data_IF_602383042210
#
_entry.id   IF_602383042210
#
_cell.length_a   1.000
_cell.length_b   1.000
_cell.length_c   1.000
_cell.angle_alpha   90.00
_cell.angle_beta   90.00
_cell.angle_gamma   90.00
#
_symmetry.space_group_name_H-M   'P 1'
#
loop_
_entity.id
_entity.type
_entity.pdbx_description
1 polymer ?
#
# COMPACT_ATOMS: atom_id res chain seq x y z
N UNK A 1 -7.93 -22.94 -6.26
CA UNK A 1 -7.60 -21.64 -5.39
C UNK A 1 -7.16 -21.57 -3.90
N UNK A 2 -5.51 -21.54 -3.81
CA UNK A 2 -5.21 -21.05 -2.30
C UNK A 2 -5.66 -20.00 -1.49
N UNK A 3 -6.56 -20.11 -0.31
CA UNK A 3 -7.35 -19.03 0.24
C UNK A 3 -6.19 -18.87 1.61
N UNK A 4 -5.71 -19.93 1.65
CA UNK A 4 -5.39 -19.28 3.16
C UNK A 4 -4.56 -18.07 3.83
N UNK A 5 -4.56 -17.48 2.79
CA UNK A 5 -4.07 -15.68 2.80
C UNK A 5 -5.77 -14.83 3.23
N UNK A 6 -6.50 -15.25 2.62
CA UNK A 6 -7.83 -14.26 3.16
C UNK A 6 -8.42 -15.25 4.47
N UNK A 7 -8.31 -15.98 4.98
CA UNK A 7 -8.58 -16.59 6.00
C UNK A 7 -8.01 -16.30 7.09
N UNK A 8 -6.35 -16.14 6.82
CA UNK A 8 -5.56 -15.58 7.93
C UNK A 8 -6.53 -13.90 8.04
N UNK A 9 -6.14 -12.80 6.87
CA UNK A 9 -6.67 -11.60 6.90
C UNK A 9 -8.05 -11.57 8.25
N UNK A 10 -9.21 -13.08 7.96
CA UNK A 10 -10.12 -12.84 8.44
C UNK A 10 -9.97 -13.31 9.79
N UNK A 11 -8.76 -13.67 10.49
CA UNK A 11 -8.73 -14.42 11.69
C UNK A 11 -8.81 -15.76 11.81
N UNK A 12 -9.29 -16.35 10.91
CA UNK A 12 -9.37 -17.75 10.94
C UNK A 12 -8.64 -18.60 11.12
N UNK A 13 -8.65 -19.46 11.48
CA UNK A 13 -7.61 -20.70 11.97
C UNK A 13 -7.18 -21.14 10.31
N UNK A 14 -5.88 -21.02 10.18
CA UNK A 14 -5.17 -22.02 9.24
C UNK A 14 -3.98 -23.02 9.34
N UNK A 15 -3.57 -23.72 8.22
CA UNK A 15 -3.02 -25.04 8.35
C UNK A 15 -1.42 -24.79 8.38
N UNK A 16 -1.13 -23.07 8.07
CA UNK A 16 0.09 -22.65 8.02
C UNK A 16 0.12 -21.24 8.07
N UNK A 17 1.20 -20.30 8.56
CA UNK A 17 0.98 -18.97 8.02
C UNK A 17 1.70 -18.35 6.91
N UNK A 18 0.22 -17.89 5.93
CA UNK A 18 0.67 -17.14 4.63
C UNK A 18 1.71 -16.14 4.30
N UNK A 19 2.64 -16.47 3.35
CA UNK A 19 3.06 -15.60 3.33
C UNK A 19 3.53 -14.63 1.92
N UNK A 20 3.52 -13.81 1.30
CA UNK A 20 3.96 -12.26 0.27
C UNK A 20 4.84 -11.40 1.05
N UNK A 21 5.80 -10.54 -0.01
CA UNK A 21 6.61 -10.08 0.17
C UNK A 21 5.64 -8.69 -0.53
N UNK A 22 6.32 -7.53 0.19
CA UNK A 22 6.04 -6.25 -0.73
C UNK A 22 6.84 -5.87 -1.78
N UNK A 23 6.69 -5.49 -2.81
CA UNK A 23 7.52 -5.62 -3.99
C UNK A 23 7.85 -6.80 -4.50
N UNK A 24 7.03 -7.73 -4.52
CA UNK A 24 7.34 -9.15 -4.56
C UNK A 24 8.03 -9.19 -6.09
N UNK A 25 6.52 -8.44 -6.88
CA UNK A 25 7.71 -8.10 -8.46
C UNK A 25 8.34 -6.67 -8.26
N UNK A 26 9.69 -7.05 -8.68
CA UNK A 26 10.48 -5.99 -8.56
C UNK A 26 12.07 -6.43 -9.22
N UNK A 27 13.11 -5.62 -9.10
CA UNK A 27 14.12 -5.42 -9.46
C UNK A 27 14.88 -6.48 -9.02
N UNK A 28 14.83 -7.08 -8.21
CA UNK A 28 15.58 -8.43 -7.71
C UNK A 28 15.70 -9.07 -8.68
N UNK A 29 14.34 -9.67 -9.22
CA UNK A 29 14.15 -10.65 -10.18
C UNK A 29 14.94 -10.18 -11.62
N UNK A 30 15.80 -11.12 -12.26
CA UNK A 30 16.10 -11.31 -13.76
C UNK A 30 15.10 -10.87 -14.77
N UNK A 31 14.43 -11.94 -14.30
CA UNK A 31 12.65 -11.90 -15.44
C UNK A 31 11.93 -10.39 -15.95
N UNK A 32 12.11 -9.99 -14.23
CA UNK A 32 11.33 -8.39 -14.21
C UNK A 32 12.04 -7.51 -14.99
N UNK A 33 13.50 -7.42 -14.99
CA UNK A 33 14.04 -6.52 -15.42
C UNK A 33 14.19 -7.05 -16.77
N UNK A 34 14.47 -8.03 -17.27
CA UNK A 34 13.85 -8.25 -18.68
C UNK A 34 12.70 -7.85 -19.36
N UNK A 35 11.57 -7.45 -18.73
CA UNK A 35 10.58 -6.49 -18.93
C UNK A 35 10.75 -5.31 -18.90
N UNK A 36 11.47 -5.03 -17.71
CA UNK A 36 11.29 -3.36 -18.03
C UNK A 36 12.14 -2.76 -18.12
N UNK A 37 13.24 -3.73 -18.96
CA UNK A 37 14.37 -2.98 -19.87
C UNK A 37 13.83 -1.96 -20.90
N UNK A 38 12.74 -2.72 -21.34
CA UNK A 38 11.85 -2.42 -22.66
C UNK A 38 11.14 -1.15 -22.58
N UNK A 39 10.71 -1.03 -21.72
CA UNK A 39 9.73 0.35 -21.38
C UNK A 39 9.86 1.17 -20.62
N UNK A 40 9.77 2.51 -20.13
CA UNK A 40 9.88 3.53 -19.14
C UNK A 40 8.51 2.51 -17.88
N UNK A 41 9.04 2.85 -16.95
CA UNK A 41 8.22 2.51 -16.09
C UNK A 41 6.05 2.51 -15.65
N UNK A 42 6.22 4.33 -16.50
CA UNK A 42 4.57 4.29 -16.53
C UNK A 42 4.20 3.14 -17.83
N UNK A 43 5.06 3.43 -19.25
CA UNK A 43 4.75 2.03 -20.00
C UNK A 43 4.30 0.85 -19.12
N UNK A 44 5.16 0.58 -18.94
CA UNK A 44 5.17 -1.19 -18.23
C UNK A 44 3.62 -1.16 -16.89
N UNK A 45 3.43 0.10 -16.15
CA UNK A 45 1.93 0.30 -15.58
C UNK A 45 0.74 0.46 -16.45
N UNK A 46 1.04 1.28 -17.73
CA UNK A 46 -0.20 1.19 -18.52
C UNK A 46 -0.23 0.04 -19.61
N UNK A 47 0.59 -0.43 -19.34
CA UNK A 47 0.54 -1.95 -20.27
C UNK A 47 -0.24 -3.13 -19.55
N UNK A 48 -1.30 -3.51 -19.23
CA UNK A 48 -2.42 -4.66 -19.05
C UNK A 48 -1.52 -6.07 -18.99
N UNK A 49 -1.07 -6.52 -19.87
CA UNK A 49 -0.49 -7.81 -20.59
C UNK A 49 0.81 -7.85 -19.72
N UNK A 50 1.39 -6.93 -19.55
CA UNK A 50 2.74 -7.01 -19.18
C UNK A 50 2.96 -6.71 -17.50
N UNK A 51 1.99 -5.97 -16.78
CA UNK A 51 1.85 -5.88 -15.67
C UNK A 51 1.04 -7.39 -15.24
N UNK A 52 0.28 -7.76 -16.06
CA UNK A 52 -0.14 -9.48 -15.93
C UNK A 52 1.14 -10.34 -15.50
N UNK A 53 2.15 -10.18 -16.70
CA UNK A 53 3.20 -11.12 -16.63
C UNK A 53 4.03 -10.85 -15.65
N UNK A 54 3.98 -9.57 -15.04
CA UNK A 54 5.54 -9.10 -13.77
C UNK A 54 4.57 -9.78 -12.42
N UNK A 55 3.35 -9.29 -12.69
CA UNK A 55 2.91 -10.25 -11.51
C UNK A 55 2.73 -11.20 -11.13
N UNK A 56 2.73 -12.59 -11.96
CA UNK A 56 2.66 -13.89 -11.95
C UNK A 56 3.82 -14.35 -11.58
N UNK A 57 5.43 -13.22 -12.23
CA UNK A 57 6.65 -14.04 -11.99
C UNK A 57 6.77 -14.60 -10.50
N UNK A 58 6.88 -13.74 -9.48
CA UNK A 58 6.96 -13.85 -7.83
C UNK A 58 5.86 -15.31 -7.66
N UNK A 59 5.04 -15.12 -8.48
CA UNK A 59 3.85 -16.40 -7.50
C UNK A 59 4.85 -18.01 -7.99
N UNK A 60 5.05 -17.52 -9.32
CA UNK A 60 5.51 -18.70 -10.19
C UNK A 60 6.89 -19.18 -10.10
N UNK A 61 8.04 -18.08 -9.09
CA UNK A 61 8.97 -18.47 -9.00
C UNK A 61 9.39 -19.32 -7.86
N UNK A 62 8.14 -18.35 -6.89
CA UNK A 62 8.32 -18.48 -5.20
C UNK A 62 7.10 -19.20 -4.42
N UNK A 63 5.84 -19.45 -5.42
CA UNK A 63 5.00 -19.77 -4.52
C UNK A 63 4.26 -19.29 -3.19
N UNK A 64 4.31 -17.63 -3.19
CA UNK A 64 3.49 -17.03 -2.50
C UNK A 64 2.09 -17.23 -2.35
N UNK A 65 1.96 -17.15 -1.26
CA UNK A 65 0.11 -16.99 -0.89
C UNK A 65 -1.09 -15.80 -1.34
N UNK A 66 -0.44 -15.22 -1.65
CA UNK A 66 -0.88 -13.95 -1.92
C UNK A 66 -0.45 -13.17 -3.33
N UNK A 67 -0.93 -12.81 -4.31
CA UNK A 67 -0.28 -12.00 -5.33
C UNK A 67 -0.72 -10.04 -5.49
N UNK A 68 0.22 -9.06 -5.15
CA UNK A 68 0.05 -8.10 -5.40
C UNK A 68 -0.19 -7.38 -6.77
N UNK A 69 -1.11 -6.47 -7.18
CA UNK A 69 -0.86 -6.06 -8.44
C UNK A 69 0.29 -5.43 -8.37
N UNK A 70 0.78 -5.67 -9.68
CA UNK A 70 1.92 -4.61 -10.33
C UNK A 70 1.59 -3.23 -10.57
N UNK A 71 1.32 -2.12 -9.85
CA UNK A 71 1.22 -0.45 -10.33
C UNK A 71 2.03 0.17 -9.57
N UNK A 72 1.59 1.63 -9.66
CA UNK A 72 1.98 2.65 -8.98
C UNK A 72 0.82 3.24 -7.59
N UNK A 73 1.34 3.24 -6.47
CA UNK A 73 0.46 4.63 -5.75
C UNK A 73 0.07 5.75 -6.75
N UNK A 74 0.94 6.65 -6.88
CA UNK A 74 0.74 7.85 -7.98
C UNK A 74 -0.13 7.92 -9.52
N UNK A 75 -0.32 6.46 -9.55
CA UNK A 75 -1.11 6.65 -10.73
C UNK A 75 -2.79 7.55 -10.76
N UNK A 76 -2.92 7.48 -9.81
CA UNK A 76 -4.48 7.62 -9.39
C UNK A 76 -4.03 9.44 -9.60
N UNK A 77 -3.05 9.77 -8.79
CA UNK A 77 -2.97 11.70 -8.53
C UNK A 77 -2.27 12.16 -10.48
N UNK A 78 -1.91 11.06 -11.63
CA UNK A 78 -1.84 11.60 -12.90
C UNK A 78 -3.19 11.45 -13.51
N UNK A 79 -4.01 10.89 -13.26
CA UNK A 79 -5.26 11.23 -13.14
C UNK A 79 -6.29 12.08 -12.40
N UNK A 80 -5.66 12.64 -11.68
CA UNK A 80 -6.35 13.83 -10.93
C UNK A 80 -5.55 15.37 -11.62
N UNK A 81 -5.00 15.17 -12.90
CA UNK A 81 -4.46 16.27 -13.52
C UNK A 81 -3.08 16.75 -13.21
N UNK A 82 -2.29 16.07 -12.68
CA UNK A 82 -1.16 16.35 -12.07
C UNK A 82 -0.50 15.64 -13.33
N UNK A 83 1.43 16.18 -13.61
CA UNK A 83 2.34 15.52 -14.92
C UNK A 83 3.45 14.72 -13.69
N UNK A 84 3.42 14.00 -14.05
CA UNK A 84 3.88 12.82 -13.39
C UNK A 84 4.75 11.73 -14.24
N UNK A 85 6.35 12.21 -13.59
CA UNK A 85 7.72 11.83 -14.49
C UNK A 85 8.36 10.59 -13.32
N UNK A 86 8.97 9.70 -13.84
CA UNK A 86 9.81 9.14 -13.40
C UNK A 86 10.94 8.73 -13.97
N UNK A 87 12.17 9.33 -12.72
CA UNK A 87 13.59 9.08 -13.40
C UNK A 87 13.94 8.37 -12.69
N UNK A 88 14.94 7.97 -13.74
CA UNK A 88 16.15 6.60 -12.95
C UNK A 88 16.99 7.16 -11.99
N UNK A 89 17.21 6.63 -10.83
CA UNK A 89 17.93 6.91 -9.54
C UNK A 89 17.39 8.47 -8.87
N UNK A 90 16.22 8.66 -9.39
CA UNK A 90 15.49 10.18 -8.22
C UNK A 90 14.38 9.58 -7.93
N UNK A 91 13.91 8.60 -9.07
CA UNK A 91 11.91 8.25 -8.62
C UNK A 91 11.19 9.42 -9.00
N UNK A 92 9.91 9.49 -8.59
CA UNK A 92 8.97 10.15 -8.96
C UNK A 92 9.13 11.53 -8.67
N UNK A 93 8.85 12.23 -9.92
CA UNK A 93 8.65 13.62 -9.46
C UNK A 93 7.43 14.09 -10.57
N UNK A 94 7.01 15.07 -9.54
CA UNK A 94 5.68 16.18 -10.13
C UNK A 94 6.72 17.67 -10.14
N UNK A 95 6.34 17.98 -12.05
CA UNK A 95 7.11 18.84 -12.41
C UNK A 95 6.47 20.56 -11.20
N UNK A 96 5.49 20.23 -11.00
CA UNK A 96 4.65 21.46 -10.76
C UNK A 96 3.81 20.76 -9.20
N UNK A 97 4.46 20.91 -8.34
CA UNK A 97 4.02 20.46 -7.22
C UNK A 97 2.84 21.68 -6.40
N UNK A 98 1.89 21.09 -5.64
CA UNK A 98 0.88 21.69 -4.95
C UNK A 98 1.56 22.54 -3.92
N UNK A 99 1.05 24.23 -4.37
CA UNK A 99 1.38 25.07 -3.55
C UNK A 99 0.43 25.90 -3.28
N UNK A 100 -0.63 25.80 -3.58
CA UNK A 100 -1.72 27.29 -3.76
C UNK A 100 -3.33 26.58 -3.90
N UNK A 101 -4.00 27.47 -3.15
CA UNK A 101 -5.22 26.87 -2.96
C UNK A 101 -6.02 26.75 -4.52
N UNK A 102 -5.78 27.63 -5.69
CA UNK A 102 -5.78 27.49 -7.01
C UNK A 102 -4.89 25.95 -7.43
N UNK A 103 -4.22 25.63 -7.35
CA UNK A 103 -3.45 24.32 -7.43
C UNK A 103 -4.07 23.52 -7.05
N UNK A 104 -4.91 23.46 -5.98
CA UNK A 104 -5.68 22.10 -5.55
C UNK A 104 -7.19 22.44 -5.83
N UNK A 105 -7.55 23.63 -6.29
CA UNK A 105 -9.00 23.58 -6.76
C UNK A 105 -8.90 23.16 -8.33
N UNK A 106 -7.75 23.35 -9.13
CA UNK A 106 -7.48 22.59 -10.59
C UNK A 106 -7.94 20.88 -10.41
N UNK A 107 -7.31 20.40 -9.09
CA UNK A 107 -7.07 18.82 -8.98
C UNK A 107 -9.04 18.82 -9.33
N UNK A 108 -9.17 17.27 -9.96
CA UNK A 108 -10.27 16.72 -10.51
C UNK A 108 -10.17 15.51 -9.84
N UNK A 109 -11.46 15.18 -9.56
CA UNK A 109 -11.52 13.55 -8.86
C UNK A 109 -12.45 12.78 -10.00
N UNK A 110 -11.24 12.15 -10.31
CA UNK A 110 -11.97 11.17 -11.91
C UNK A 110 -12.72 10.23 -11.60
N UNK A 111 -13.29 9.94 -12.88
CA UNK A 111 -13.90 7.76 -12.41
C UNK A 111 -12.67 6.92 -12.73
N UNK A 112 -12.48 6.50 -11.87
CA UNK A 112 -11.19 5.32 -12.31
C UNK A 112 -11.54 4.37 -13.28
N UNK A 113 -13.07 4.06 -13.67
CA UNK A 113 -13.51 3.08 -14.76
C UNK A 113 -13.01 3.45 -16.17
N UNK A 114 -13.17 5.31 -16.44
CA UNK A 114 -12.44 5.98 -17.55
C UNK A 114 -11.16 6.34 -17.31
N UNK A 115 -10.67 6.87 -16.28
CA UNK A 115 -9.37 7.44 -16.74
C UNK A 115 -8.30 6.66 -16.49
N UNK A 116 -8.44 5.25 -15.80
CA UNK A 116 -7.39 4.21 -15.28
C UNK A 116 -8.41 2.85 -15.64
N UNK A 117 -8.65 2.66 -16.67
CA UNK A 117 -8.91 1.68 -17.69
C UNK A 117 -8.40 0.30 -17.17
N UNK A 118 -6.79 0.49 -17.59
CA UNK A 118 -5.69 -0.32 -17.67
C UNK A 118 -5.96 -1.44 -16.21
N UNK A 119 -5.69 -0.02 -15.35
CA UNK A 119 -5.85 -1.01 -14.21
C UNK A 119 -6.74 -2.07 -13.67
N UNK A 120 -8.08 -2.03 -14.05
CA UNK A 120 -9.46 -2.68 -13.99
C UNK A 120 -8.99 -3.77 -14.90
N UNK A 121 -8.96 -3.81 -16.39
CA UNK A 121 -8.61 -4.47 -16.83
C UNK A 121 -6.85 -5.60 -16.57
N UNK A 122 -6.08 -5.03 -16.24
CA UNK A 122 -4.97 -6.08 -15.28
C UNK A 122 -5.67 -6.55 -14.25
N UNK A 123 -6.42 -6.02 -13.42
CA UNK A 123 -7.01 -6.80 -12.48
C UNK A 123 -7.82 -8.10 -12.95
N UNK A 124 -8.35 -8.17 -13.97
CA UNK A 124 -9.12 -9.10 -14.77
C UNK A 124 -8.49 -10.26 -15.29
N UNK A 125 -7.63 -9.56 -16.39
CA UNK A 125 -6.71 -10.27 -16.85
C UNK A 125 -6.16 -11.40 -15.61
N UNK A 126 -5.23 -11.19 -14.04
CA UNK A 126 -4.63 -11.71 -13.23
C UNK A 126 -5.63 -12.29 -12.30
N UNK A 127 -7.18 -12.41 -12.35
CA UNK A 127 -8.26 -13.16 -11.76
C UNK A 127 -8.27 -14.39 -12.28
N UNK A 128 -8.30 -14.07 -13.81
CA UNK A 128 -8.04 -15.40 -14.76
C UNK A 128 -7.11 -16.38 -14.67
N UNK A 129 -6.08 -15.86 -14.58
CA UNK A 129 -4.46 -16.61 -14.16
C UNK A 129 -3.65 -16.91 -12.92
N UNK A 130 -4.53 -16.44 -11.32
CA UNK A 130 -3.69 -16.51 -10.65
C UNK A 130 -4.85 -17.45 -10.01
N UNK A 131 -4.04 -18.64 -9.38
CA UNK A 131 -4.50 -19.38 -8.15
C UNK A 131 -4.33 -18.97 -6.97
N UNK A 132 -3.94 -18.17 -6.62
CA UNK A 132 -4.13 -17.73 -5.48
C UNK A 132 -4.77 -16.11 -4.96
N UNK A 133 -5.14 -15.35 -3.95
CA UNK A 133 -5.94 -14.54 -3.89
C UNK A 133 -5.07 -13.14 -4.60
N UNK A 134 -5.27 -11.77 -5.22
CA UNK A 134 -4.87 -10.69 -5.57
C UNK A 134 -5.38 -9.58 -4.85
N UNK A 135 -4.46 -8.61 -4.32
CA UNK A 135 -4.20 -7.97 -3.84
C UNK A 135 -4.01 -6.30 -4.14
N UNK A 136 -5.14 -6.09 -4.23
CA UNK A 136 -5.71 -4.11 -4.94
C UNK A 136 -4.53 -3.23 -3.99
N UNK A 137 -4.34 -2.29 -4.11
CA UNK A 137 -3.70 -1.03 -3.35
C UNK A 137 -3.99 0.44 -4.21
N UNK A 138 -3.54 1.33 -2.77
CA UNK A 138 -3.53 2.35 -3.08
C UNK A 138 -2.65 3.01 -2.42
N UNK A 139 -2.12 4.51 -2.38
CA UNK A 139 -1.09 5.32 -0.81
C UNK A 139 -2.43 5.84 -0.15
N UNK A 140 -2.17 5.97 1.00
CA UNK A 140 -2.76 6.43 1.96
C UNK A 140 -3.12 8.22 1.63
N UNK A 141 -3.86 9.17 1.54
CA UNK A 141 -4.11 10.39 1.29
C UNK A 141 -2.87 10.80 1.72
N UNK A 142 -2.90 11.16 3.34
CA UNK A 142 -1.10 11.87 3.37
C UNK A 142 0.05 11.36 2.86
N UNK A 143 0.20 10.62 2.55
CA UNK A 143 1.34 10.07 1.81
C UNK A 143 1.03 10.05 0.36
N UNK A 144 0.22 10.15 -0.39
CA UNK A 144 0.06 10.81 -1.90
C UNK A 144 0.38 12.34 -1.87
N UNK A 145 -0.36 12.85 -0.82
CA UNK A 145 -0.41 14.33 -0.68
C UNK A 145 1.05 15.08 -0.59
N UNK A 146 2.07 14.23 0.14
CA UNK A 146 3.41 14.43 0.78
C UNK A 146 3.96 14.41 -0.76
N UNK A 147 3.44 13.65 -1.91
CA UNK A 147 4.51 13.79 -3.26
C UNK A 147 3.80 14.59 -3.70
N UNK A 148 2.64 14.98 -4.04
CA UNK A 148 2.04 16.13 -4.59
C UNK A 148 2.56 17.79 -4.18
N UNK A 149 2.93 17.64 -2.74
CA UNK A 149 3.55 18.63 -1.97
C UNK A 149 4.90 18.77 -2.12
N UNK A 150 5.75 17.80 -1.31
CA UNK A 150 7.31 17.75 -1.93
C UNK A 150 7.53 17.69 -3.53
N UNK A 151 6.86 17.34 -4.14
CA UNK A 151 7.23 17.25 -5.61
C UNK A 151 8.47 16.18 -6.37
N UNK A 152 7.78 15.28 -5.37
CA UNK A 152 8.73 13.98 -5.10
C UNK A 152 8.62 13.15 -4.13
N UNK A 153 9.86 12.58 -3.76
CA UNK A 153 10.37 11.80 -2.74
C UNK A 153 10.89 12.97 -1.48
N UNK A 154 10.95 12.74 -0.53
CA UNK A 154 11.65 13.83 0.56
C UNK A 154 12.38 13.13 1.93
N UNK A 155 13.13 13.77 1.92
CA UNK A 155 13.54 13.48 3.69
C UNK A 155 13.48 13.97 4.81
N UNK A 156 13.03 15.54 4.91
CA UNK A 156 12.82 16.11 6.09
C UNK A 156 11.10 16.63 5.42
N UNK A 157 10.37 16.47 4.58
CA UNK A 157 9.26 16.92 4.03
C UNK A 157 8.69 18.01 5.03
N UNK A 158 9.23 19.03 4.85
CA UNK A 158 9.08 20.80 5.12
C UNK A 158 8.22 21.49 4.81
N UNK A 159 7.86 20.86 3.14
CA UNK A 159 6.83 21.87 2.59
C UNK A 159 4.97 20.68 2.94
N UNK A 160 5.28 20.04 2.85
CA UNK A 160 3.97 19.14 3.50
C UNK A 160 3.76 19.61 5.07
N UNK A 161 4.76 19.50 6.09
CA UNK A 161 4.68 20.16 7.50
C UNK A 161 4.04 21.53 7.37
N UNK A 162 4.64 22.60 6.39
CA UNK A 162 4.75 23.47 6.54
C UNK A 162 3.28 23.89 6.05
N UNK A 163 2.58 23.28 4.79
CA UNK A 163 1.65 23.52 4.61
C UNK A 163 0.38 22.96 5.58
N UNK A 164 0.91 21.92 6.59
CA UNK A 164 -0.26 21.53 7.40
C UNK A 164 -0.34 22.30 8.46
N UNK A 165 0.73 22.84 8.96
CA UNK A 165 0.63 23.95 10.00
C UNK A 165 -0.26 25.24 9.69
N UNK A 166 0.35 26.01 8.89
CA UNK A 166 0.79 26.48 8.54
C UNK A 166 -0.66 27.60 7.67
N UNK A 167 -0.90 26.38 6.89
CA UNK A 167 -2.09 26.48 5.81
C UNK A 167 -3.05 25.38 6.22
N UNK A 168 -3.85 24.91 7.15
CA UNK A 168 -4.22 23.84 7.56
C UNK A 168 -5.37 23.59 6.50
N UNK A 169 -6.51 24.98 6.20
CA UNK A 169 -7.49 24.66 5.51
C UNK A 169 -7.52 24.10 3.97
N UNK A 170 -6.06 24.86 3.31
CA UNK A 170 -5.70 24.27 2.31
C UNK A 170 -4.94 23.10 1.82
N UNK A 171 -4.69 22.07 3.17
CA UNK A 171 -4.12 21.30 3.40
C UNK A 171 -5.09 19.67 3.81
N UNK A 172 -6.13 20.10 4.14
CA UNK A 172 -7.35 19.71 4.43
C UNK A 172 -8.19 19.53 3.32
N UNK A 173 -8.24 20.92 2.24
CA UNK A 173 -8.96 20.43 1.20
C UNK A 173 -8.20 19.39 0.33
N UNK A 174 -6.95 19.95 -0.12
CA UNK A 174 -6.30 18.78 -0.78
C UNK A 174 -6.24 17.46 -0.49
N UNK A 175 -6.18 17.06 0.89
CA UNK A 175 -6.36 15.54 1.28
C UNK A 175 -8.17 15.08 1.25
N UNK A 176 -9.48 15.95 1.20
CA UNK A 176 -10.14 15.43 0.77
C UNK A 176 -10.58 15.15 -0.74
N UNK A 177 -9.49 16.08 -1.47
CA UNK A 177 -10.13 15.72 -3.22
C UNK A 177 -9.23 14.41 -3.55
N UNK A 178 -8.13 13.91 -2.61
CA UNK A 178 -7.09 12.52 -2.45
C UNK A 178 -7.83 11.83 -2.37
N UNK A 179 -8.61 12.17 -1.12
CA UNK A 179 -9.37 10.95 -0.39
C UNK A 179 -10.90 9.76 -1.21
N UNK A 180 -11.27 11.28 -1.97
CA UNK A 180 -12.50 11.04 -2.77
C UNK A 180 -11.70 10.04 -3.83
N UNK A 181 -10.48 10.25 -4.37
CA UNK A 181 -9.88 9.72 -5.97
C UNK A 181 -9.70 8.43 -5.22
N UNK A 182 -8.90 8.08 -4.35
CA UNK A 182 -8.22 7.21 -3.85
C UNK A 182 -9.58 6.24 -3.05
N UNK A 183 -10.75 6.63 -2.92
CA UNK A 183 -11.81 5.85 -2.71
C UNK A 183 -13.02 5.27 -3.59
N UNK A 184 -12.65 6.04 -4.33
CA UNK A 184 -13.16 5.69 -6.21
C UNK A 184 -12.51 4.66 -6.46
N UNK A 185 -11.39 4.79 -6.33
CA UNK A 185 -10.13 3.97 -7.47
C UNK A 185 -10.29 2.76 -6.61
N UNK A 186 -9.87 2.43 -5.04
CA UNK A 186 -9.96 1.28 -4.43
C UNK A 186 -11.20 0.32 -4.86
N UNK A 187 -12.45 1.12 -4.82
CA UNK A 187 -14.03 0.26 -5.00
C UNK A 187 -13.81 -0.14 -6.61
N UNK A 188 -13.05 0.67 -7.06
CA UNK A 188 -12.92 0.31 -8.64
C UNK A 188 -11.82 -1.35 -8.52
N UNK A 189 -11.11 -1.41 -8.15
CA UNK A 189 -10.30 -2.36 -8.02
C UNK A 189 -10.80 -3.46 -7.48
N UNK A 190 -11.63 -3.47 -5.97
CA UNK A 190 -12.88 -4.32 -5.63
C UNK A 190 -13.44 -4.53 -6.56
N UNK A 191 -14.49 -4.08 -7.12
CA UNK A 191 -15.42 -4.22 -8.33
C UNK A 191 -14.60 -4.99 -9.17
N UNK A 192 -13.45 -4.90 -10.03
CA UNK A 192 -12.96 -5.76 -11.44
C UNK A 192 -12.11 -7.00 -10.84
N UNK A 193 -12.30 -7.15 -9.12
CA UNK A 193 -12.33 -8.67 -8.54
C UNK A 193 -11.02 -8.74 -7.75
N UNK A 194 -10.29 -7.63 -7.24
CA UNK A 194 -9.57 -7.80 -6.13
C UNK A 194 -9.89 -8.25 -5.16
N UNK A 195 -9.23 -9.24 -4.69
CA UNK A 195 -9.84 -10.09 -3.10
C UNK A 195 -9.54 -9.49 -2.08
N UNK A 196 -8.43 -8.50 -1.95
CA UNK A 196 -7.67 -7.98 -0.60
C UNK A 196 -7.88 -6.45 -1.29
N UNK A 197 -7.44 -5.05 0.02
CA UNK A 197 -7.03 -4.51 -0.85
C UNK A 197 -6.05 -4.04 0.40
N UNK A 198 -4.67 -3.61 -0.04
CA UNK A 198 -4.20 -2.26 0.95
C UNK A 198 -4.06 -1.22 0.43
N UNK A 199 -4.08 -0.10 1.73
CA UNK A 199 -4.04 1.27 1.81
C UNK A 199 -2.31 1.50 2.58
N UNK A 200 -1.55 2.12 1.89
CA UNK A 200 -0.04 1.88 2.24
C UNK A 200 0.27 3.38 2.35
N UNK A 201 0.09 3.50 3.76
CA UNK A 201 0.42 5.11 4.69
C UNK A 201 2.65 4.96 4.48
N UNK A 202 3.38 5.40 3.54
CA UNK A 202 4.42 4.84 3.79
C UNK A 202 5.54 6.33 4.23
N UNK A 203 4.90 7.03 4.62
CA UNK A 203 5.35 8.51 5.40
C UNK A 203 4.65 8.66 6.65
N UNK A 204 3.75 7.50 6.92
CA UNK A 204 3.18 8.14 8.02
C UNK A 204 3.53 8.16 9.55
N UNK A 205 5.14 7.89 9.59
CA UNK A 205 5.94 7.87 10.69
C UNK A 205 6.53 8.70 11.07
N UNK A 206 6.50 10.17 9.98
CA UNK A 206 6.67 11.44 10.08
C UNK A 206 6.09 12.54 11.18
N UNK A 207 5.41 11.91 11.45
CA UNK A 207 4.12 12.71 12.55
C UNK A 207 4.10 12.02 13.82
N UNK A 208 4.18 13.28 14.75
CA UNK A 208 4.07 12.92 16.09
C UNK A 208 2.26 12.47 16.26
N UNK A 209 2.56 11.87 17.37
CA UNK A 209 0.75 10.75 17.40
C UNK A 209 -0.19 11.54 17.26
N UNK A 210 -0.38 12.81 18.05
CA UNK A 210 -1.03 14.10 18.12
C UNK A 210 -1.65 14.93 16.44
N UNK A 211 -0.46 14.76 15.94
CA UNK A 211 -0.77 15.43 14.70
C UNK A 211 -1.22 14.12 13.44
N UNK A 212 -0.42 13.04 13.89
CA UNK A 212 -1.09 11.78 12.58
C UNK A 212 -2.65 11.85 13.14
N UNK A 213 -2.94 11.88 14.04
CA UNK A 213 -4.50 11.62 14.33
C UNK A 213 -5.21 12.76 13.62
N UNK A 214 -4.42 14.15 13.30
CA UNK A 214 -5.48 14.98 12.83
C UNK A 214 -5.23 15.42 11.65
N UNK A 215 -4.16 15.16 10.88
CA UNK A 215 -3.51 15.67 9.49
C UNK A 215 -3.36 14.44 8.69
N UNK A 216 -3.51 13.23 9.41
CA UNK A 216 -3.35 11.70 8.36
C UNK A 216 -4.51 10.84 8.28
N UNK A 217 -4.90 10.16 9.78
CA UNK A 217 -6.01 9.20 10.63
C UNK A 217 -7.55 9.33 9.89
N UNK A 218 -7.74 10.41 9.83
CA UNK A 218 -9.20 10.62 9.37
C UNK A 218 -9.46 10.15 8.15
N UNK A 219 -8.35 10.57 7.33
CA UNK A 219 -8.74 10.66 5.81
C UNK A 219 -8.63 8.52 5.37
N UNK A 220 -7.94 8.21 6.05
CA UNK A 220 -8.15 6.44 6.14
C UNK A 220 -8.99 5.82 6.26
N UNK A 221 -9.54 6.65 7.82
CA UNK A 221 -10.85 6.08 8.27
C UNK A 221 -11.90 6.35 7.61
N UNK A 222 -12.36 7.40 6.54
CA UNK A 222 -12.80 7.73 5.61
C UNK A 222 -12.84 7.06 4.62
N UNK A 223 -12.06 6.58 4.32
CA UNK A 223 -11.60 5.80 2.85
C UNK A 223 -12.43 4.40 3.19
N UNK A 224 -11.67 3.78 4.59
CA UNK A 224 -12.14 1.96 4.84
C UNK A 224 -13.54 2.31 5.23
N UNK A 225 -14.55 3.32 5.86
CA UNK A 225 -15.64 3.43 6.03
C UNK A 225 -16.32 3.26 4.62
N UNK A 226 -16.00 4.28 3.48
CA UNK A 226 -16.73 3.97 2.48
C UNK A 226 -16.63 2.79 1.96
N UNK A 227 -15.05 2.33 1.85
CA UNK A 227 -15.06 0.55 1.24
C UNK A 227 -15.88 -0.15 1.94
N UNK A 228 -16.06 -0.32 3.11
CA UNK A 228 -16.90 -1.17 4.04
C UNK A 228 -18.84 -0.95 3.40
N UNK A 229 -19.01 0.13 3.08
CA UNK A 229 -20.49 0.47 2.35
C UNK A 229 -20.68 -0.81 1.33
N UNK A 230 -19.90 -1.20 0.69
CA UNK A 230 -20.08 -1.92 -0.62
C UNK A 230 -18.96 -3.04 -0.89
N UNK A 231 -18.10 -3.48 0.10
CA UNK A 231 -17.05 -4.48 0.02
C UNK A 231 -16.76 -5.30 1.08
N UNK A 232 -16.81 -6.95 1.43
CA UNK A 232 -16.11 -7.34 2.76
C UNK A 232 -15.10 -7.91 2.07
N UNK A 233 -14.15 -7.57 1.17
CA UNK A 233 -12.47 -7.60 1.14
C UNK A 233 -11.93 -7.59 1.98
N UNK A 234 -11.05 -7.71 2.95
CA UNK A 234 -10.34 -7.49 3.40
C UNK A 234 -9.42 -6.49 3.61
N UNK A 235 -9.55 -5.35 3.91
CA UNK A 235 -8.81 -4.02 3.98
C UNK A 235 -7.77 -4.11 4.85
N UNK A 236 -6.34 -4.01 4.57
CA UNK A 236 -4.93 -4.02 5.10
C UNK A 236 -4.45 -2.50 5.16
N UNK A 237 -3.82 -2.10 6.11
CA UNK A 237 -3.34 -0.79 6.32
C UNK A 237 -2.18 -0.51 6.99
N UNK A 238 -1.23 -0.24 6.23
CA UNK A 238 0.56 -0.12 6.39
C UNK A 238 0.79 1.00 6.93
N UNK A 239 1.08 1.45 8.26
CA UNK A 239 1.49 2.38 8.12
C UNK A 239 3.18 2.54 8.31
N UNK A 240 3.97 2.83 7.36
CA UNK A 240 5.59 2.96 7.70
C UNK A 240 5.92 3.81 8.72
N UNK A 241 6.55 3.50 9.36
CA UNK A 241 7.53 4.39 10.65
C UNK A 241 6.50 4.42 11.88
N UNK A 242 5.69 3.21 11.70
CA UNK A 242 4.33 3.62 12.80
C UNK A 242 4.20 3.07 13.81
N UNK A 243 5.44 2.58 14.63
CA UNK A 243 5.53 1.80 15.42
C UNK A 243 4.88 2.91 16.87
N UNK A 244 5.50 3.34 16.73
CA UNK A 244 4.56 4.71 18.00
C UNK A 244 3.30 5.49 17.67
N UNK A 245 2.45 4.84 16.48
CA UNK A 245 1.58 5.37 16.26
C UNK A 245 0.14 4.54 16.31
N UNK A 246 0.70 2.64 16.57
CA UNK A 246 0.01 1.38 16.63
C UNK A 246 -1.52 2.17 17.18
N UNK A 247 -1.43 2.82 18.75
CA UNK A 247 -2.54 2.89 19.38
C UNK A 247 -3.53 4.39 18.63
N UNK A 248 -3.45 5.03 17.56
CA UNK A 248 -3.75 5.36 16.33
C UNK A 248 -4.46 4.64 15.14
N UNK A 249 -3.40 3.92 14.91
CA UNK A 249 -3.52 3.06 13.05
C UNK A 249 -4.50 1.96 13.78
N UNK A 250 -4.47 1.54 14.54
CA UNK A 250 -5.76 0.30 15.35
C UNK A 250 -6.96 0.63 15.23
N UNK A 251 -7.47 2.40 15.27
CA UNK A 251 -8.78 2.56 15.30
C UNK A 251 -8.64 3.07 13.86
N UNK A 252 -8.10 2.80 12.44
CA UNK A 252 -8.20 3.03 10.96
C UNK A 252 -9.30 2.42 10.73
N UNK A 253 -9.97 1.03 11.24
CA UNK A 253 -10.99 0.93 10.63
C UNK A 253 -10.50 -0.75 9.90
N UNK A 254 -9.27 -1.10 9.61
CA UNK A 254 -8.88 -2.21 8.48
C UNK A 254 -8.71 -3.42 9.34
N UNK A 255 -9.20 -4.59 8.83
CA UNK A 255 -8.90 -5.86 9.75
C UNK A 255 -7.72 -6.32 9.51
N UNK A 256 -6.70 -6.06 8.79
CA UNK A 256 -5.21 -6.42 9.29
C UNK A 256 -4.47 -5.09 9.15
N UNK A 257 -3.65 -4.58 10.27
CA UNK A 257 -2.61 -3.53 10.41
C UNK A 257 -1.17 -4.41 10.17
N UNK A 258 -0.26 -3.88 9.05
CA UNK A 258 0.95 -3.82 8.40
C UNK A 258 1.98 -3.39 9.55
N UNK A 259 2.77 -4.18 10.04
CA UNK A 259 3.79 -3.55 10.99
C UNK A 259 5.34 -3.23 10.36
N UNK A 260 5.49 -2.25 10.14
CA UNK A 260 7.33 -2.79 10.00
C UNK A 260 8.03 -2.97 11.53
N UNK A 261 9.07 -3.36 10.82
CA UNK A 261 10.67 -4.30 11.37
C UNK A 261 11.02 -3.47 12.79
N UNK A 262 10.92 -1.97 13.35
CA UNK A 262 11.32 -1.66 13.92
C UNK A 262 10.62 -1.45 15.50
N UNK A 263 9.58 -2.50 15.30
CA UNK A 263 9.12 -2.86 16.88
C UNK A 263 8.83 -4.74 16.57
N UNK A 264 8.99 -5.23 18.41
CA UNK A 264 8.99 -6.90 18.13
C UNK A 264 7.55 -6.92 17.94
N UNK A 265 7.42 -7.81 17.01
CA UNK A 265 6.11 -8.34 16.61
C UNK A 265 5.47 -8.95 18.04
N UNK A 266 5.97 -9.30 19.21
CA UNK A 266 4.89 -10.06 20.37
C UNK A 266 4.25 -8.93 21.11
N UNK A 267 5.09 -7.54 21.30
CA UNK A 267 4.48 -6.36 21.96
C UNK A 267 3.69 -5.52 20.84
N UNK A 268 4.05 -5.60 19.27
CA UNK A 268 2.74 -5.32 18.28
C UNK A 268 1.45 -5.76 18.54
N UNK A 269 1.43 -7.14 18.65
CA UNK A 269 0.32 -8.05 18.67
C UNK A 269 -0.37 -7.56 19.87
N UNK A 270 -0.08 -7.43 21.23
CA UNK A 270 -0.70 -7.09 22.29
C UNK A 270 -1.45 -5.67 22.61
N UNK A 271 -0.75 -4.36 21.73
CA UNK A 271 -0.90 -3.09 21.26
C UNK A 271 -1.83 -3.17 20.23
N UNK A 272 -2.18 -4.01 19.23
CA UNK A 272 -3.49 -4.17 18.36
C UNK A 272 -4.58 -4.61 18.59
N UNK A 273 -4.41 -5.78 19.69
CA UNK A 273 -5.83 -5.97 20.46
C UNK A 273 -6.12 -7.18 18.91
N UNK A 274 -7.42 -7.21 18.56
CA UNK A 274 -8.27 -8.02 17.88
C UNK A 274 -8.25 -7.95 16.20
N UNK A 275 -6.91 -7.25 16.05
CA UNK A 275 -6.74 -7.11 14.75
C UNK A 275 -5.51 -8.37 13.88
N UNK A 276 -5.78 -8.74 12.62
CA UNK A 276 -5.01 -9.63 12.31
C UNK A 276 -3.70 -8.67 11.79
N UNK A 277 -2.31 -9.59 12.11
CA UNK A 277 -1.05 -8.50 11.67
C UNK A 277 -0.34 -8.97 10.80
N UNK A 278 0.20 -8.14 9.58
CA UNK A 278 0.96 -8.11 8.88
C UNK A 278 2.78 -7.97 8.80
N UNK A 279 3.38 -8.93 8.67
CA UNK A 279 4.87 -8.57 8.68
C UNK A 279 5.88 -9.11 9.70
N UNK A 280 6.68 -9.07 10.17
CA UNK A 280 7.32 -8.19 10.15
C UNK A 280 9.03 -7.92 10.12
N UNK A 281 9.75 -8.92 9.24
CA UNK A 281 10.92 -9.39 9.37
C UNK A 281 12.03 -8.06 8.40
N UNK A 282 12.96 -7.40 9.02
CA UNK A 282 13.45 -6.18 8.31
C UNK A 282 13.73 -7.34 7.02
N UNK A 283 13.71 -6.15 5.69
CA UNK A 283 14.25 -6.61 4.54
C UNK A 283 15.41 -6.86 4.28
N UNK A 284 16.26 -6.34 5.33
CA UNK A 284 17.88 -6.43 5.32
C UNK A 284 18.34 -7.67 5.59
N UNK A 285 17.15 -8.38 6.68
CA UNK A 285 18.07 -9.70 7.02
C UNK A 285 17.93 -10.85 5.85
N UNK A 286 17.63 -10.67 4.90
CA UNK A 286 17.31 -11.38 3.59
C UNK A 286 19.11 -11.41 3.24
N UNK A 287 20.01 -10.58 3.58
CA UNK A 287 21.20 -11.14 3.81
C UNK A 287 21.78 -11.12 4.87
N UNK A 288 21.05 -12.42 5.50
CA UNK A 288 21.96 -12.84 6.92
C UNK A 288 22.69 -14.74 6.31
N UNK A 289 23.14 -15.19 6.87
CA UNK A 289 23.07 -16.51 6.40
C UNK A 289 22.26 -17.29 6.98
N UNK A 290 22.11 -18.55 6.15
CA UNK A 290 20.59 -19.44 5.67
C UNK A 290 19.99 -19.36 7.50
N UNK A 291 20.76 -20.27 8.48
CA UNK A 291 21.13 -20.31 9.77
C UNK A 291 20.08 -19.12 10.88
N UNK A 292 20.23 -18.19 10.31
CA UNK A 292 20.60 -17.03 11.31
C UNK A 292 18.83 -16.37 10.25
N UNK A 293 18.82 -16.22 9.53
CA UNK A 293 17.61 -15.98 9.08
C UNK A 293 16.65 -17.01 8.95
N UNK A 294 16.65 -18.48 8.87
CA UNK A 294 15.68 -19.24 9.51
C UNK A 294 15.28 -19.29 11.25
N UNK A 295 16.27 -18.79 12.29
CA UNK A 295 16.11 -18.58 13.16
C UNK A 295 15.47 -17.37 13.44
N UNK A 296 15.45 -16.13 12.64
CA UNK A 296 14.78 -14.70 12.77
C UNK A 296 13.57 -14.99 12.47
N UNK A 297 13.30 -15.37 11.92
CA UNK A 297 11.65 -15.96 11.22
C UNK A 297 11.23 -17.20 12.09
N UNK A 298 11.72 -17.70 12.44
CA UNK A 298 11.34 -18.93 13.93
C UNK A 298 10.64 -17.84 14.87
N UNK A 299 11.78 -16.87 15.12
CA UNK A 299 11.40 -16.04 16.69
C UNK A 299 9.96 -14.94 16.27
N UNK A 300 10.56 -14.51 14.49
CA UNK A 300 8.72 -13.52 15.15
C UNK A 300 7.54 -14.35 14.63
N UNK A 301 7.61 -15.54 14.24
CA UNK A 301 6.18 -16.26 13.73
C UNK A 301 6.66 -16.77 15.86
N UNK A 302 7.08 -17.43 16.16
CA UNK A 302 6.96 -17.89 17.54
C UNK A 302 6.57 -16.75 18.52
N UNK A 303 6.33 -15.26 18.42
CA UNK A 303 6.26 -14.23 19.13
C UNK A 303 5.35 -13.60 18.47
N UNK A 304 4.69 -13.94 17.49
CA UNK A 304 3.19 -13.59 16.97
C UNK A 304 2.28 -14.99 17.34
N UNK A 305 2.44 -15.93 17.68
CA UNK A 305 1.57 -17.41 17.97
C UNK A 305 0.83 -16.77 18.67
N UNK A 306 0.14 -15.33 19.69
CA UNK A 306 -0.81 -14.81 20.16
C UNK A 306 -1.46 -13.95 19.19
N UNK A 307 -1.39 -13.31 18.46
CA UNK A 307 -2.09 -12.52 17.26
C UNK A 307 -3.52 -13.91 16.74
N UNK A 308 -4.42 -13.15 16.41
CA UNK A 308 -5.80 -13.22 16.21
C UNK A 308 -5.25 -13.39 14.41
N UNK A 309 -4.48 -13.43 13.70
CA UNK A 309 -3.89 -14.12 12.78
C UNK A 309 -2.21 -13.42 11.94
N UNK A 310 -1.27 -14.57 11.53
CA UNK A 310 -0.36 -13.78 11.18
C UNK A 310 -0.33 -13.51 9.57
N UNK A 311 0.10 -12.69 8.27
CA UNK A 311 0.15 -13.15 7.57
C UNK A 311 1.83 -12.04 7.06
N UNK A 312 2.70 -13.04 6.92
CA UNK A 312 4.47 -12.89 6.79
C UNK A 312 4.96 -12.09 5.66
N UNK A 313 5.10 -10.62 5.99
CA UNK A 313 5.86 -10.05 4.50
C UNK A 313 7.00 -9.98 4.98
#
# INVERSE_FOLDING_TARGET
MNDTFLKACRGEKTEYTPVWFMRQAGRYLPEYQAVRSKLTFLELCKNPELCTEVTLQPIDIFGFDAAILFSDILIAMEAMGLELEFHEGRGPVFPNPVRSQAAVDRLIVPDPDETMPFVMETIKLLRNELKVPLIGFSGAPFTLATYLIEGGSSKVFLETKKMAFQEPEMYHALLQKITQCTSLYLQAQARAGAQALQIFDSWAGIWAPHDYARFALPYVQSIIADLRKMTDVPIIYFANNGSTLINHTKTAGADVLGLDWRINIGEAVQMVGDHAVQGNLDPVALFLPQKELEQQIKTILDDAKDAKAISST
#
